data_IF_346280539440
#
_entry.id   IF_346280539440
#
_cell.length_a   1.000
_cell.length_b   1.000
_cell.length_c   1.000
_cell.angle_alpha   90.00
_cell.angle_beta   90.00
_cell.angle_gamma   90.00
#
_symmetry.space_group_name_H-M   'P 1'
#
loop_
_entity.id
_entity.type
_entity.pdbx_description
1 polymer ?
#
# COMPACT_ATOMS: atom_id res chain seq x y z
N UNK A 1 -13.16 -15.55 -4.22
CA UNK A 1 -12.30 -13.94 -4.08
C UNK A 1 -13.40 -13.06 -3.62
N UNK A 2 -12.69 -12.29 -3.32
CA UNK A 2 -13.42 -10.72 -3.35
C UNK A 2 -13.47 -10.09 -4.07
N UNK A 3 -14.72 -9.58 -5.01
CA UNK A 3 -14.30 -8.55 -5.88
C UNK A 3 -13.74 -7.32 -5.83
N UNK A 4 -13.03 -6.76 -6.85
CA UNK A 4 -12.74 -5.53 -6.65
C UNK A 4 -13.02 -4.15 -5.88
N UNK A 5 -14.77 -3.88 -6.06
CA UNK A 5 -15.63 -3.13 -5.26
C UNK A 5 -15.57 -3.47 -3.82
N UNK A 6 -15.77 -4.76 -3.62
CA UNK A 6 -16.16 -5.43 -2.09
C UNK A 6 -14.73 -5.34 -1.56
N UNK A 7 -13.76 -5.20 -1.87
CA UNK A 7 -12.22 -5.21 -1.20
C UNK A 7 -12.21 -3.57 -0.84
N UNK A 8 -12.46 -2.55 -1.52
CA UNK A 8 -12.64 -1.26 -1.59
C UNK A 8 -14.03 -1.05 -0.05
N UNK A 9 -15.35 -1.48 -0.03
CA UNK A 9 -16.02 -1.40 0.94
C UNK A 9 -15.14 -2.02 2.11
N UNK A 10 -14.97 -3.18 2.32
CA UNK A 10 -14.10 -3.99 3.27
C UNK A 10 -12.94 -2.80 4.16
N UNK A 11 -12.19 -2.22 3.14
CA UNK A 11 -10.98 -1.64 3.48
C UNK A 11 -11.81 -0.56 4.25
N UNK A 12 -12.72 0.43 3.50
CA UNK A 12 -13.34 1.67 4.14
C UNK A 12 -13.99 1.28 5.55
N UNK A 13 -14.14 0.10 5.68
CA UNK A 13 -15.39 -0.41 6.72
C UNK A 13 -14.11 -0.53 8.06
N UNK A 14 -13.78 -1.40 7.45
CA UNK A 14 -12.23 -1.19 8.61
C UNK A 14 -11.82 -0.26 9.02
N UNK A 15 -11.04 1.06 8.49
CA UNK A 15 -11.13 2.06 8.84
C UNK A 15 -11.72 2.51 9.63
N UNK A 16 -12.87 2.33 9.08
CA UNK A 16 -13.84 3.78 9.95
C UNK A 16 -14.13 3.35 11.18
N UNK A 17 -14.48 1.44 11.04
CA UNK A 17 -14.40 0.85 13.03
C UNK A 17 -13.30 1.11 13.63
N UNK A 18 -12.04 1.06 12.94
CA UNK A 18 -10.42 1.58 13.55
C UNK A 18 -10.75 3.17 14.49
N UNK A 19 -11.57 4.04 13.70
CA UNK A 19 -11.59 5.44 14.14
C UNK A 19 -12.23 5.81 14.94
N UNK A 20 -13.58 5.44 14.42
CA UNK A 20 -14.80 5.41 15.59
C UNK A 20 -15.07 4.39 16.69
N UNK A 21 -14.33 4.19 16.74
CA UNK A 21 -14.19 2.75 17.96
C UNK A 21 -12.93 2.70 18.63
N UNK A 22 -11.93 3.80 18.35
CA UNK A 22 -10.42 3.82 18.69
C UNK A 22 -9.88 2.15 18.96
N UNK A 23 -9.45 1.38 18.05
CA UNK A 23 -9.12 0.21 18.29
C UNK A 23 -7.89 0.55 16.73
N UNK A 24 -6.41 0.09 16.94
CA UNK A 24 -5.90 -0.73 16.09
C UNK A 24 -6.12 -1.62 14.83
N UNK A 25 -6.57 -1.99 13.72
CA UNK A 25 -6.90 -3.09 12.51
C UNK A 25 -5.27 -2.97 12.41
N UNK A 26 -4.32 -4.03 12.22
CA UNK A 26 -3.57 -4.31 11.58
C UNK A 26 -3.53 -5.56 10.39
N UNK A 27 -3.71 -5.15 9.21
CA UNK A 27 -4.19 -6.26 7.68
C UNK A 27 -2.92 -6.76 7.29
N UNK A 28 -2.43 -7.82 6.61
CA UNK A 28 -1.47 -8.12 5.53
C UNK A 28 -2.60 -7.95 4.05
N UNK A 29 -2.18 -8.05 3.11
CA UNK A 29 -2.68 -7.48 1.62
C UNK A 29 -1.45 -7.43 0.60
N UNK A 30 -1.66 -8.30 -0.55
CA UNK A 30 -0.93 -7.81 -1.68
C UNK A 30 -1.82 -6.90 -2.37
N UNK A 31 -2.65 -6.35 -2.34
CA UNK A 31 -3.47 -5.00 -2.67
C UNK A 31 -3.12 -3.86 -2.62
N UNK A 32 -2.25 -3.50 -2.90
CA UNK A 32 -1.16 -2.18 -2.72
C UNK A 32 -2.05 -0.80 -2.90
N UNK A 33 -2.31 -1.23 -4.54
CA UNK A 33 -3.17 0.26 -4.40
C UNK A 33 -4.13 0.71 -3.51
N UNK A 34 -5.25 -0.26 -2.98
CA UNK A 34 -5.95 -0.24 -2.14
C UNK A 34 -5.34 0.38 -0.50
N UNK A 35 -3.96 -0.55 -0.18
CA UNK A 35 -3.11 -0.14 1.23
C UNK A 35 -2.82 1.04 1.11
N UNK A 36 -2.02 2.24 -0.09
CA UNK A 36 -1.84 3.08 -0.47
C UNK A 36 -3.11 4.43 -0.29
N UNK A 37 -4.35 3.90 -0.22
CA UNK A 37 -5.36 4.88 -0.49
C UNK A 37 -6.26 4.73 0.85
N UNK A 38 -6.26 3.89 1.61
CA UNK A 38 -6.72 3.21 2.48
C UNK A 38 -6.03 3.13 4.06
N UNK A 39 -4.56 2.66 3.85
CA UNK A 39 -4.11 2.70 5.28
C UNK A 39 -3.30 3.85 5.82
N UNK A 40 -3.69 4.03 7.29
CA UNK A 40 -3.11 5.29 7.99
C UNK A 40 -1.95 5.08 7.88
N UNK A 41 -0.92 4.14 7.76
CA UNK A 41 0.36 3.28 8.17
C UNK A 41 0.78 2.17 7.88
N UNK A 42 1.57 2.03 6.71
CA UNK A 42 2.38 0.75 5.75
C UNK A 42 3.10 0.21 6.42
N UNK A 43 3.56 -1.02 6.75
CA UNK A 43 4.61 -1.58 6.75
C UNK A 43 4.86 -2.37 5.70
N UNK A 44 6.26 -2.32 5.51
CA UNK A 44 7.10 -2.37 4.17
C UNK A 44 8.24 -3.61 4.77
N UNK A 45 7.97 -5.23 4.61
CA UNK A 45 8.56 -5.95 4.54
C UNK A 45 9.81 -6.43 3.96
N UNK A 46 10.81 -6.52 3.80
CA UNK A 46 12.08 -6.25 2.65
C UNK A 46 12.34 -7.97 2.60
N UNK A 47 12.89 -8.52 1.46
CA UNK A 47 13.45 -9.33 1.68
C UNK A 47 14.61 -9.56 2.52
N UNK A 48 15.22 -8.92 2.98
CA UNK A 48 16.48 -9.01 4.04
C UNK A 48 15.83 -9.26 5.27
N UNK A 49 14.62 -9.52 5.42
CA UNK A 49 13.96 -9.01 6.75
C UNK A 49 13.76 -7.63 7.30
N UNK A 50 14.47 -6.75 6.57
CA UNK A 50 14.05 -5.32 7.47
C UNK A 50 12.58 -5.01 7.50
N UNK A 51 12.46 -4.26 8.25
CA UNK A 51 10.70 -3.50 7.92
C UNK A 51 11.06 -2.06 7.74
N UNK A 52 10.14 -1.26 6.92
CA UNK A 52 9.97 0.14 6.50
C UNK A 52 8.72 0.70 7.20
N UNK A 53 8.67 1.74 7.80
CA UNK A 53 7.45 2.03 8.33
C UNK A 53 7.04 3.56 8.11
N UNK A 54 5.78 3.71 7.90
CA UNK A 54 5.24 5.36 7.76
C UNK A 54 3.92 5.24 7.14
N UNK A 55 3.80 6.69 7.13
CA UNK A 55 2.66 7.16 6.76
C UNK A 55 2.41 6.68 4.60
N UNK A 56 1.82 6.73 3.72
CA UNK A 56 1.67 6.35 2.58
C UNK A 56 2.71 7.51 1.90
N UNK A 57 2.17 8.22 2.17
CA UNK A 57 3.07 10.19 1.61
C UNK A 57 4.21 9.94 2.03
N UNK A 58 4.69 9.82 3.50
CA UNK A 58 6.22 9.90 3.79
C UNK A 58 6.50 8.80 3.29
N UNK A 59 6.37 7.71 2.95
CA UNK A 59 6.92 6.50 2.06
C UNK A 59 7.32 6.84 0.30
N UNK A 60 6.57 7.54 0.71
CA UNK A 60 6.03 8.00 -1.31
C UNK A 60 7.00 9.00 -1.29
N UNK A 61 7.52 10.02 -0.17
CA UNK A 61 9.02 10.97 -0.54
C UNK A 61 9.87 11.14 -0.55
N UNK A 62 10.33 9.75 0.89
CA UNK A 62 11.57 9.45 1.46
C UNK A 62 12.06 7.96 -0.07
N UNK A 63 11.47 7.84 -1.07
CA UNK A 63 11.87 6.65 -1.87
C UNK A 63 11.25 5.27 -1.39
N UNK A 64 10.93 5.25 -0.16
CA UNK A 64 10.48 3.63 0.58
C UNK A 64 9.75 2.72 -0.55
N UNK A 65 9.12 3.72 -0.78
CA UNK A 65 8.20 2.57 -1.96
C UNK A 65 8.85 2.18 -3.16
N UNK A 66 9.52 3.61 -3.72
CA UNK A 66 10.32 3.02 -5.02
C UNK A 66 11.24 2.01 -5.18
N UNK A 67 12.15 1.69 -3.78
CA UNK A 67 13.13 0.76 -3.49
C UNK A 67 12.39 -0.72 -2.78
N UNK A 68 11.05 -0.69 -2.62
CA UNK A 68 10.09 -1.87 -2.22
C UNK A 68 9.78 -2.39 -3.80
N UNK A 69 9.87 -1.61 -4.73
CA UNK A 69 9.10 -1.41 -5.83
C UNK A 69 9.92 -2.24 -6.72
N UNK A 70 10.92 -1.71 -6.72
CA UNK A 70 12.16 -1.94 -8.15
C UNK A 70 12.36 -3.46 -8.47
N UNK A 71 12.67 -4.40 -7.63
CA UNK A 71 12.35 -5.59 -7.50
C UNK A 71 11.63 -6.32 -8.59
N UNK A 72 10.54 -5.68 -8.70
CA UNK A 72 9.39 -6.38 -8.97
C UNK A 72 8.95 -5.75 -10.59
N UNK A 73 10.25 -4.62 -10.93
CA UNK A 73 9.77 -3.96 -12.43
C UNK A 73 8.96 -3.00 -12.20
N UNK A 74 8.19 -2.65 -11.08
CA UNK A 74 6.82 -1.97 -11.24
C UNK A 74 7.53 0.02 -10.83
N UNK A 75 7.17 0.85 -11.89
CA UNK A 75 7.72 2.34 -11.49
C UNK A 75 6.40 2.63 -10.76
N UNK A 76 6.76 3.79 -9.57
CA UNK A 76 6.05 3.90 -8.90
C UNK A 76 6.23 5.76 -9.24
N UNK A 77 4.53 6.16 -9.32
CA UNK A 77 4.04 7.80 -9.46
C UNK A 77 3.54 7.95 -8.10
N UNK A 78 5.08 9.16 -7.75
CA UNK A 78 4.68 10.17 -6.29
C UNK A 78 4.11 10.64 -6.48
N UNK A 79 3.28 11.66 -7.23
CA UNK A 79 2.37 12.53 -7.64
C UNK A 79 1.09 12.22 -7.22
N UNK A 80 0.57 11.06 -7.80
CA UNK A 80 -0.51 10.18 -7.38
C UNK A 80 -1.02 9.48 -6.56
N UNK A 81 0.34 8.59 -6.34
CA UNK A 81 0.59 7.49 -5.35
C UNK A 81 -0.32 5.66 -6.46
N UNK A 82 0.33 6.16 -7.36
CA UNK A 82 0.31 4.96 -8.87
C UNK A 82 1.07 4.01 -8.79
N UNK A 83 1.01 3.02 -9.40
CA UNK A 83 1.92 1.84 -10.09
C UNK A 83 1.70 2.53 -11.72
N UNK A 84 2.76 2.45 -12.66
CA UNK A 84 3.19 2.55 -13.47
C UNK A 84 3.89 0.91 -14.31
N UNK A 85 2.40 0.06 -14.64
CA UNK A 85 3.51 -1.16 -14.77
C UNK A 85 4.32 -0.76 -16.56
N UNK A 86 5.82 -0.76 -16.21
CA UNK A 86 6.52 -1.14 -17.37
C UNK A 86 6.49 -2.02 -18.02
N UNK A 87 5.12 -2.05 -19.49
CA UNK A 87 5.22 -3.23 -20.83
C UNK A 87 6.61 -3.17 -20.93
N UNK A 88 7.77 -4.22 -20.98
CA UNK A 88 8.61 -4.82 -21.66
C UNK A 88 7.81 -5.32 -22.91
N UNK A 89 7.62 -4.68 -23.78
CA UNK A 89 6.77 -5.22 -25.45
C UNK A 89 8.11 -6.20 -25.76
N UNK A 90 8.73 -7.09 -25.42
CA UNK A 90 9.43 -8.21 -26.68
C UNK A 90 8.22 -8.93 -27.56
#
# INVERSE_FOLDING_TARGET
>A
FLDFPSKIELLQLLRSLAHESGKSILLSTHDLDLALQAADCLWLLLNNGSLLQGTPHDLAKNGALDFFFSPLGIKFNRDNLQYLFSQNNA
#
